data_IF_543608958554
#
_entry.id   IF_543608958554
#
_cell.length_a   1.000
_cell.length_b   1.000
_cell.length_c   1.000
_cell.angle_alpha   90.00
_cell.angle_beta   90.00
_cell.angle_gamma   90.00
#
_symmetry.space_group_name_H-M   'P 1'
#
loop_
_entity.id
_entity.type
_entity.pdbx_description
1 polymer ?
#
# COMPACT_ATOMS: atom_id res chain seq x y z
N UNK A 1 -0.52 11.64 8.31
CA UNK A 1 -1.41 11.83 8.04
C UNK A 1 -1.97 13.69 7.12
N UNK A 2 -2.48 13.30 5.90
CA UNK A 2 -2.47 14.95 4.94
C UNK A 2 -3.17 16.31 5.58
N UNK A 3 -3.03 17.20 5.45
CA UNK A 3 -3.94 18.31 6.03
C UNK A 3 -3.70 18.90 7.44
N UNK A 4 -2.99 18.45 8.35
CA UNK A 4 -2.52 18.83 9.32
C UNK A 4 -1.27 19.86 9.49
N UNK A 5 -1.06 20.51 10.49
CA UNK A 5 -0.21 21.47 10.99
C UNK A 5 1.34 20.05 11.25
N UNK A 6 1.22 19.71 11.71
CA UNK A 6 1.88 17.78 11.65
C UNK A 6 2.58 18.37 10.36
N UNK A 7 1.72 17.66 9.20
CA UNK A 7 1.96 17.30 7.98
C UNK A 7 3.22 18.23 7.22
N UNK A 8 2.90 19.41 7.64
CA UNK A 8 4.26 20.78 7.25
C UNK A 8 5.64 20.19 8.08
N UNK A 9 5.43 19.91 9.24
CA UNK A 9 6.19 19.90 10.14
C UNK A 9 7.62 18.76 9.80
N UNK A 10 6.72 17.77 9.23
CA UNK A 10 7.34 16.22 8.57
C UNK A 10 8.21 16.76 7.75
N UNK A 11 7.72 17.44 6.62
CA UNK A 11 8.72 17.75 5.63
C UNK A 11 10.30 17.82 6.27
N UNK A 12 10.40 19.24 6.83
CA UNK A 12 11.22 19.82 7.81
C UNK A 12 12.24 18.29 8.07
N UNK A 13 11.35 17.80 8.59
CA UNK A 13 12.01 16.31 9.47
C UNK A 13 13.02 15.25 8.56
N UNK A 14 11.74 14.95 7.29
CA UNK A 14 12.48 14.34 6.55
C UNK A 14 13.83 15.36 5.34
N UNK A 15 13.72 16.67 5.50
CA UNK A 15 15.43 17.21 5.31
C UNK A 15 16.27 16.99 5.84
N UNK A 16 16.06 16.96 7.15
CA UNK A 16 17.29 16.44 7.94
C UNK A 16 17.76 14.89 8.26
N UNK A 17 17.17 13.84 7.98
CA UNK A 17 17.21 12.57 7.84
C UNK A 17 17.80 12.06 6.41
N UNK A 18 17.95 13.19 5.34
CA UNK A 18 17.70 12.89 3.97
C UNK A 18 18.73 11.61 3.34
N UNK A 19 20.16 11.74 4.41
CA UNK A 19 21.04 10.81 4.35
C UNK A 19 20.30 9.16 4.43
N UNK A 20 19.53 9.40 4.99
CA UNK A 20 18.87 7.60 5.45
C UNK A 20 18.09 6.94 4.22
N UNK A 21 17.59 5.92 4.47
CA UNK A 21 17.04 5.41 3.29
C UNK A 21 15.53 5.69 4.26
N UNK A 22 15.26 6.14 3.44
CA UNK A 22 13.00 6.77 3.84
C UNK A 22 12.39 5.85 3.01
N UNK A 23 11.36 5.61 3.89
CA UNK A 23 10.31 5.02 3.33
C UNK A 23 8.83 6.05 4.25
N UNK A 24 7.84 6.26 3.51
CA UNK A 24 6.98 7.09 3.47
C UNK A 24 5.42 6.34 3.61
N UNK A 25 4.97 6.15 4.49
CA UNK A 25 3.30 6.21 4.55
C UNK A 25 2.75 7.36 4.68
N UNK A 26 2.11 7.77 3.34
CA UNK A 26 1.47 8.86 3.55
C UNK A 26 -0.14 8.32 3.55
N UNK A 27 -1.14 8.68 4.68
CA UNK A 27 -2.64 8.86 4.87
C UNK A 27 -3.41 9.60 4.45
N UNK A 28 -3.81 9.98 3.19
CA UNK A 28 -4.05 10.78 2.05
C UNK A 28 -6.04 10.81 3.12
N UNK A 29 -6.17 12.16 3.47
CA UNK A 29 -7.48 12.98 3.79
C UNK A 29 -8.67 12.82 3.00
N UNK A 30 -9.90 12.54 3.52
CA UNK A 30 -11.03 12.77 2.34
C UNK A 30 -10.83 14.31 1.61
N UNK A 31 -10.92 14.57 0.77
CA UNK A 31 -10.27 15.65 0.24
C UNK A 31 -11.89 16.43 -0.10
N UNK A 32 -13.11 15.96 0.38
CA UNK A 32 -14.23 16.37 -0.45
C UNK A 32 -14.73 16.65 1.01
N UNK A 33 -13.84 16.66 2.20
CA UNK A 33 -14.29 17.34 3.67
C UNK A 33 -13.46 18.53 3.73
N UNK A 34 -12.89 18.65 2.92
CA UNK A 34 -11.22 19.57 3.29
C UNK A 34 -11.79 20.86 2.60
N UNK A 35 -11.84 22.18 3.34
CA UNK A 35 -12.21 23.26 3.07
C UNK A 35 -11.21 24.50 3.09
N UNK A 36 -11.14 25.22 2.28
CA UNK A 36 -9.80 26.39 2.62
C UNK A 36 -8.48 25.77 3.11
N UNK A 37 -7.72 26.24 4.12
CA UNK A 37 -6.32 26.32 4.33
C UNK A 37 -6.15 24.53 4.34
N UNK A 38 -6.63 23.92 5.22
CA UNK A 38 -6.50 22.04 4.87
C UNK A 38 -6.33 21.67 4.33
N UNK A 39 -7.21 21.96 2.78
CA UNK A 39 -7.30 21.70 2.00
C UNK A 39 -5.71 22.22 1.14
N UNK A 40 -5.55 23.54 1.16
CA UNK A 40 -4.27 23.90 0.07
C UNK A 40 -3.18 22.98 1.12
N UNK A 41 -2.94 22.64 2.47
CA UNK A 41 -1.91 22.34 2.72
C UNK A 41 -1.61 20.90 2.74
N UNK A 42 -3.06 19.77 2.57
CA UNK A 42 -2.44 18.57 2.16
C UNK A 42 -2.36 18.66 0.26
N UNK A 43 -2.84 19.57 -0.67
CA UNK A 43 -2.40 19.46 -1.65
C UNK A 43 -1.08 20.14 -2.03
N UNK A 44 -0.64 20.79 -1.06
CA UNK A 44 0.85 21.13 -1.34
C UNK A 44 1.81 20.02 -0.49
N UNK A 45 1.48 19.35 0.44
CA UNK A 45 1.91 18.40 1.22
C UNK A 45 2.39 17.47 0.31
N UNK A 46 1.56 16.70 -0.21
CA UNK A 46 1.30 15.91 -1.20
C UNK A 46 2.17 15.85 -2.63
N UNK A 47 2.07 16.94 -2.91
CA UNK A 47 3.11 17.33 -3.91
C UNK A 47 4.13 17.25 -4.08
N UNK A 48 4.62 17.72 -2.58
CA UNK A 48 6.40 17.84 -2.53
C UNK A 48 6.62 16.34 -2.42
N UNK A 49 5.57 15.57 -1.36
CA UNK A 49 6.25 14.56 -0.69
C UNK A 49 6.20 13.61 -2.46
N UNK A 50 5.43 13.46 -3.02
CA UNK A 50 5.81 12.92 -4.62
C UNK A 50 7.06 13.84 -5.61
N UNK A 51 6.77 14.62 -5.69
CA UNK A 51 8.57 15.53 -6.19
C UNK A 51 10.07 14.70 -5.39
N UNK A 52 9.66 14.35 -3.95
CA UNK A 52 10.73 13.88 -3.51
C UNK A 52 10.95 12.65 -3.50
N UNK A 53 9.85 11.62 -3.57
CA UNK A 53 9.99 10.36 -4.23
C UNK A 53 10.35 10.07 -5.86
N UNK A 54 10.13 11.27 -6.27
CA UNK A 54 10.71 10.95 -7.73
C UNK A 54 11.99 11.56 -7.93
N UNK A 55 12.47 12.18 -7.27
CA UNK A 55 14.12 12.84 -6.80
C UNK A 55 14.81 12.01 -6.51
N UNK A 56 14.31 10.74 -5.90
CA UNK A 56 14.88 9.69 -5.54
C UNK A 56 15.50 10.03 -3.71
N UNK A 57 14.83 11.32 -3.23
CA UNK A 57 15.15 11.61 -2.15
C UNK A 57 14.30 10.38 -0.86
N UNK A 58 13.30 9.72 -1.44
CA UNK A 58 12.58 8.39 -1.22
C UNK A 58 12.77 6.74 -0.99
N UNK A 59 13.00 6.02 -0.65
CA UNK A 59 12.92 4.60 -1.47
C UNK A 59 12.02 4.28 -1.76
N UNK A 60 10.95 4.44 -0.71
CA UNK A 60 9.65 4.60 -1.59
C UNK A 60 8.47 5.69 -0.79
N UNK A 61 7.47 5.68 -1.33
CA UNK A 61 6.09 6.87 -1.19
C UNK A 61 5.37 5.64 -0.97
N UNK A 62 4.70 5.01 -0.11
CA UNK A 62 3.02 4.13 -0.25
C UNK A 62 2.34 5.43 0.66
N UNK A 63 1.18 5.43 -0.62
CA UNK A 63 0.03 6.46 -0.53
C UNK A 63 -1.43 5.17 0.06
N UNK A 64 -1.81 5.62 0.76
CA UNK A 64 -3.54 5.49 1.29
C UNK A 64 -4.60 6.09 1.82
N UNK A 65 -5.42 6.19 1.34
CA UNK A 65 -6.81 7.35 1.36
C UNK A 65 -7.90 6.98 2.33
N UNK A 66 -7.94 7.13 3.26
CA UNK A 66 -9.04 7.33 4.23
C UNK A 66 -9.95 6.96 3.84
N UNK A 67 -10.53 7.29 2.23
CA UNK A 67 -12.24 6.90 1.96
C UNK A 67 -12.17 5.79 1.37
N UNK A 68 -10.55 5.52 0.57
CA UNK A 68 -10.45 4.06 -0.39
C UNK A 68 -11.17 3.07 1.07
N UNK A 69 -10.13 3.12 2.41
CA UNK A 69 -9.96 2.32 3.31
C UNK A 69 -11.42 1.90 3.85
N UNK A 70 -12.46 2.93 3.88
CA UNK A 70 -13.68 2.98 4.43
C UNK A 70 -14.60 2.42 3.47
N UNK A 71 -14.33 2.77 1.82
CA UNK A 71 -15.10 1.42 1.17
C UNK A 71 -14.97 0.30 1.17
N UNK A 72 -13.56 -0.06 1.39
CA UNK A 72 -13.34 -1.53 1.49
C UNK A 72 -13.67 -2.50 2.85
N UNK A 73 -13.68 -2.01 3.47
CA UNK A 73 -14.22 -2.00 4.93
C UNK A 73 -15.56 -1.85 5.21
N UNK A 74 -16.25 -1.72 4.56
CA UNK A 74 -18.01 -1.67 4.20
C UNK A 74 -18.51 -1.85 5.91
N UNK A 75 -19.13 -0.56 6.48
CA UNK A 75 -20.25 -0.99 7.65
C UNK A 75 -19.38 -0.71 8.93
N UNK A 76 -18.47 0.09 8.85
CA UNK A 76 -17.80 0.05 9.81
C UNK A 76 -18.73 1.16 11.01
N UNK A 77 -18.61 0.24 12.29
CA UNK A 77 -19.63 1.03 13.22
C UNK A 77 -18.72 2.28 13.90
N UNK A 78 -19.26 3.82 13.87
CA UNK A 78 -18.77 5.05 14.59
C UNK A 78 -17.69 4.76 15.58
N UNK A 79 -18.01 4.16 16.76
CA UNK A 79 -17.63 4.11 17.69
C UNK A 79 -16.28 3.32 17.38
N UNK A 80 -16.04 2.67 17.12
CA UNK A 80 -14.63 2.03 16.81
C UNK A 80 -13.63 2.64 15.35
N UNK A 81 -14.30 3.43 14.71
CA UNK A 81 -13.96 3.86 13.41
C UNK A 81 -12.62 3.72 13.47
N UNK A 82 -11.63 4.98 13.89
CA UNK A 82 -10.38 4.84 14.15
C UNK A 82 -9.69 3.82 14.42
N UNK A 83 -10.00 3.06 15.42
CA UNK A 83 -9.14 1.51 15.68
C UNK A 83 -9.79 0.84 14.76
N UNK A 84 -10.39 0.70 13.80
CA UNK A 84 -10.66 -0.06 12.34
C UNK A 84 -9.87 0.16 11.24
N UNK A 85 -10.00 1.24 11.43
CA UNK A 85 -8.52 2.16 9.81
C UNK A 85 -7.03 2.08 10.44
N UNK A 86 -6.74 1.76 11.79
CA UNK A 86 -6.00 1.94 12.04
C UNK A 86 -5.06 0.43 11.83
N UNK A 87 -5.82 -0.24 12.69
CA UNK A 87 -5.34 -1.99 12.38
C UNK A 87 -5.30 -2.11 11.02
N UNK A 88 -6.22 -1.78 10.32
CA UNK A 88 -6.28 -2.33 8.50
C UNK A 88 -5.01 -1.66 8.13
N UNK A 89 -4.52 -0.23 8.38
CA UNK A 89 -3.03 0.19 8.04
C UNK A 89 -2.05 -0.32 8.85
N UNK A 90 -2.21 -1.08 10.11
CA UNK A 90 -0.89 -1.40 10.98
C UNK A 90 -1.11 -2.88 10.28
N UNK A 91 -2.13 -3.18 9.96
CA UNK A 91 -1.82 -5.13 9.68
C UNK A 91 -1.18 -4.74 7.85
N UNK A 92 -1.55 -4.08 7.23
CA UNK A 92 -0.66 -3.83 5.92
C UNK A 92 0.54 -3.79 5.94
N UNK A 93 0.85 -2.82 6.82
CA UNK A 93 2.32 -2.00 7.04
C UNK A 93 2.75 -3.85 7.81
N UNK A 94 2.52 -3.87 8.59
CA UNK A 94 3.06 -5.54 9.20
C UNK A 94 3.77 -6.06 8.02
N UNK A 95 2.68 -6.46 7.19
CA UNK A 95 2.72 -7.15 6.78
C UNK A 95 3.60 -7.66 5.60
N UNK A 96 3.87 -6.38 4.85
CA UNK A 96 4.88 -5.91 4.11
C UNK A 96 5.93 -6.08 4.50
N UNK A 97 5.96 -5.56 6.01
CA UNK A 97 7.74 -5.64 6.74
C UNK A 97 7.91 -7.35 7.21
N UNK A 98 6.97 -8.16 7.30
CA UNK A 98 6.62 -9.44 7.52
C UNK A 98 7.79 -9.73 6.19
N UNK A 99 6.92 -10.06 5.25
CA UNK A 99 8.06 -10.33 3.86
C UNK A 99 9.06 -10.08 3.58
N UNK A 100 9.42 -8.31 3.63
CA UNK A 100 10.55 -8.26 3.22
C UNK A 100 11.83 -8.54 4.63
N UNK A 101 11.66 -9.26 5.28
CA UNK A 101 12.40 -9.64 6.39
C UNK A 101 12.19 -11.27 6.50
N UNK A 102 11.70 -12.07 5.93
CA UNK A 102 11.18 -13.86 6.00
C UNK A 102 11.44 -13.89 4.31
N UNK A 103 12.13 -15.16 4.41
CA UNK A 103 11.80 -16.42 3.32
C UNK A 103 10.42 -16.49 3.19
N UNK A 104 9.93 -16.60 1.64
CA UNK A 104 8.54 -16.90 1.52
C UNK A 104 8.83 -19.03 0.99
N UNK A 105 7.94 -19.51 1.32
CA UNK A 105 7.43 -20.80 1.28
C UNK A 105 7.38 -21.05 -0.14
N UNK A 106 7.06 -20.23 -0.74
CA UNK A 106 6.94 -20.23 -2.09
C UNK A 106 7.06 -18.51 -3.06
N UNK A 107 7.41 -19.18 -4.48
CA UNK A 107 7.61 -17.63 -4.91
C UNK A 107 9.04 -16.76 -4.28
N UNK A 108 8.90 -15.48 -5.05
CA UNK A 108 9.68 -14.75 -4.32
C UNK A 108 9.20 -13.25 -4.15
N UNK A 109 9.61 -12.29 -3.27
CA UNK A 109 9.17 -11.68 -2.88
C UNK A 109 10.54 -10.26 -3.62
N UNK A 110 9.12 -9.74 -4.79
CA UNK A 110 9.96 -8.97 -5.69
C UNK A 110 10.42 -7.54 -5.04
N UNK A 111 12.03 -7.16 -4.84
CA UNK A 111 12.02 -5.45 -4.79
C UNK A 111 11.62 -4.88 -5.98
N UNK A 112 10.73 -4.04 -5.87
CA UNK A 112 10.56 -3.00 -7.07
C UNK A 112 11.46 -2.29 -7.14
N UNK A 113 11.47 -2.52 -9.06
CA UNK A 113 12.27 -1.03 -9.30
C UNK A 113 12.62 0.11 -8.75
N UNK A 114 13.82 0.37 -8.88
CA UNK A 114 13.81 2.03 -8.44
C UNK A 114 13.28 3.08 -8.92
N UNK A 115 13.11 2.79 -10.13
CA UNK A 115 11.95 4.05 -10.33
C UNK A 115 10.58 3.80 -10.14
N UNK A 116 9.94 3.24 -9.70
CA UNK A 116 8.69 2.74 -8.97
C UNK A 116 8.90 2.88 -7.25
N UNK A 117 9.00 4.10 -7.32
CA UNK A 117 8.94 4.52 -5.90
C UNK A 117 7.61 5.11 -5.07
N UNK A 118 6.83 5.63 -5.74
CA UNK A 118 5.27 5.67 -5.30
C UNK A 118 4.57 4.47 -5.59
N UNK A 119 4.14 4.03 -4.55
CA UNK A 119 3.31 2.50 -4.40
C UNK A 119 1.79 2.84 -3.33
N UNK A 120 0.92 1.89 -3.90
CA UNK A 120 0.04 2.20 -2.89
C UNK A 120 -0.53 0.34 -2.50
N UNK A 121 -1.30 -0.17 -1.96
CA UNK A 121 -1.21 -1.21 -1.40
C UNK A 121 -3.18 -1.54 -1.84
N UNK A 122 -3.34 -2.94 -1.77
CA UNK A 122 -4.44 -3.67 -1.89
C UNK A 122 -4.94 -4.57 -1.34
N UNK A 123 -6.17 -4.79 -1.01
CA UNK A 123 -6.60 -5.52 -0.65
C UNK A 123 -6.97 -6.89 -1.23
N UNK A 124 -6.58 -8.21 -1.40
CA UNK A 124 -6.88 -9.25 -2.16
C UNK A 124 -8.59 -10.43 -1.74
N UNK A 125 -9.07 -10.11 -2.19
CA UNK A 125 -10.19 -11.17 -1.83
C UNK A 125 -10.34 -12.37 -2.63
N UNK A 126 -9.29 -13.13 -1.58
CA UNK A 126 -9.19 -15.00 -2.39
C UNK A 126 -10.41 -15.22 -2.85
N UNK A 127 -11.48 -15.10 -2.23
CA UNK A 127 -13.08 -16.12 -2.77
C UNK A 127 -13.59 -15.45 -3.98
N UNK A 128 -13.26 -14.10 -4.14
CA UNK A 128 -14.17 -13.33 -5.32
C UNK A 128 -13.10 -12.84 -6.26
N UNK A 129 -11.75 -13.18 -5.69
CA UNK A 129 -10.65 -12.61 -7.20
C UNK A 129 -11.11 -11.37 -6.82
N UNK A 130 -11.25 -10.52 -6.04
CA UNK A 130 -11.48 -9.13 -6.23
C UNK A 130 -10.09 -8.03 -5.44
N UNK A 131 -9.68 -7.21 -6.10
CA UNK A 131 -8.51 -6.50 -5.69
C UNK A 131 -9.53 -4.83 -5.35
N UNK A 132 -9.36 -4.71 -3.65
CA UNK A 132 -9.51 -3.34 -3.12
C UNK A 132 -8.78 -2.16 -2.64
N UNK A 133 -8.05 -1.30 -3.46
CA UNK A 133 -7.47 -0.56 -3.60
C UNK A 133 -7.52 0.75 -2.44
N UNK A 134 -6.49 0.15 -1.90
CA UNK A 134 -6.64 1.35 -0.59
C UNK A 134 -6.15 3.26 -1.19
N UNK A 135 -5.80 3.10 -2.32
CA UNK A 135 -5.26 4.32 -2.91
C UNK A 135 -5.16 4.04 -4.33
N UNK A 136 -5.90 4.37 -5.36
CA UNK A 136 -5.42 4.08 -6.73
C UNK A 136 -4.68 4.67 -7.62
N UNK A 137 -4.14 4.15 -8.53
CA UNK A 137 -2.86 4.66 -9.11
C UNK A 137 -3.33 4.69 -10.23
N UNK A 138 -3.24 5.81 -11.43
CA UNK A 138 -3.07 5.41 -12.52
C UNK A 138 -2.39 4.61 -13.15
N UNK A 139 -0.86 4.31 -13.30
CA UNK A 139 -0.61 3.08 -14.47
C UNK A 139 0.09 2.06 -13.13
N UNK A 140 -0.42 0.94 -12.83
CA UNK A 140 0.10 -0.02 -12.48
C UNK A 140 1.30 -0.92 -13.06
N UNK A 141 2.39 -0.38 -12.85
CA UNK A 141 3.49 -1.24 -13.48
C UNK A 141 4.61 -2.36 -12.82
N UNK A 142 4.51 -2.54 -11.86
CA UNK A 142 4.10 -3.62 -10.62
C UNK A 142 3.18 -4.16 -9.55
N UNK A 143 3.25 -5.37 -9.95
CA UNK A 143 2.35 -6.18 -8.57
C UNK A 143 2.53 -6.98 -7.63
N UNK A 144 3.11 -7.04 -6.94
CA UNK A 144 3.31 -7.87 -6.34
C UNK A 144 2.52 -8.61 -4.71
N UNK A 145 2.13 -9.78 -5.09
CA UNK A 145 0.96 -10.87 -4.06
C UNK A 145 1.77 -11.42 -2.73
N UNK A 146 1.26 -10.82 -1.68
CA UNK A 146 1.75 -11.46 -0.55
C UNK A 146 0.66 -12.12 0.09
N UNK A 147 0.84 -13.49 0.86
CA UNK A 147 -0.21 -14.13 0.78
C UNK A 147 -0.20 -14.43 2.19
N UNK A 148 -0.24 -14.43 3.42
CA UNK A 148 -0.13 -14.86 4.22
C UNK A 148 -1.30 -16.29 4.69
N UNK A 149 -0.98 -17.51 4.48
CA UNK A 149 -2.07 -18.85 4.50
C UNK A 149 -1.32 -19.34 5.84
N UNK A 150 -2.55 -19.82 6.36
CA UNK A 150 -2.68 -20.71 7.59
C UNK A 150 -1.87 -22.36 7.01
N UNK A 151 -0.21 -22.60 7.67
CA UNK A 151 -0.13 -23.61 7.60
C UNK A 151 -0.43 -25.06 7.49
N UNK A 152 -1.65 -25.53 8.18
CA UNK A 152 -2.33 -26.19 8.11
C UNK A 152 -3.03 -26.35 6.84
N UNK A 153 -3.46 -25.43 6.14
CA UNK A 153 -4.11 -24.90 5.10
C UNK A 153 -3.72 -25.50 3.62
N UNK A 154 -1.77 -25.02 4.04
CA UNK A 154 -0.92 -25.46 3.10
C UNK A 154 -0.93 -27.30 2.93
N UNK A 155 -0.53 -27.94 3.70
CA UNK A 155 -0.56 -29.35 4.38
C UNK A 155 -1.91 -29.96 3.31
N UNK A 156 -2.81 -29.44 3.83
CA UNK A 156 -4.19 -29.97 3.87
C UNK A 156 -4.95 -29.67 2.50
N UNK A 157 -5.06 -28.32 1.67
CA UNK A 157 -5.52 -28.04 0.65
C UNK A 157 -4.56 -28.75 -0.62
N UNK A 158 -4.71 -29.57 -1.29
CA UNK A 158 -4.26 -29.97 -2.69
C UNK A 158 -4.51 -29.12 -3.45
N UNK A 159 -3.97 -28.50 -4.28
CA UNK A 159 -4.06 -27.39 -5.40
C UNK A 159 -4.30 -26.39 -5.45
N UNK A 160 -3.87 -25.87 -3.96
CA UNK A 160 -4.45 -24.60 -3.67
C UNK A 160 -3.14 -23.32 -4.01
N UNK A 161 -1.95 -23.74 -4.60
CA UNK A 161 -0.41 -23.13 -5.22
C UNK A 161 -1.68 -22.95 -6.58
N UNK A 162 -1.74 -24.19 -7.41
CA UNK A 162 -2.12 -24.05 -8.63
C UNK A 162 -3.82 -22.81 -8.95
N UNK A 163 -4.64 -22.89 -7.55
CA UNK A 163 -5.93 -22.28 -7.80
C UNK A 163 -5.28 -20.65 -7.47
N UNK A 164 -3.97 -20.24 -6.63
CA UNK A 164 -3.72 -18.96 -6.64
C UNK A 164 -2.72 -18.59 -8.14
N UNK A 165 -1.67 -19.51 -8.63
CA UNK A 165 -1.31 -18.99 -10.18
C UNK A 165 -2.61 -18.94 -10.81
N UNK A 166 -3.15 -19.62 -11.11
CA UNK A 166 -4.68 -19.34 -12.00
C UNK A 166 -5.07 -18.11 -12.20
N UNK A 167 -5.72 -17.35 -10.68
CA UNK A 167 -5.86 -16.16 -10.24
C UNK A 167 -4.98 -14.76 -10.82
N UNK A 168 -3.67 -15.19 -10.44
CA UNK A 168 -2.84 -14.38 -11.06
C UNK A 168 -2.49 -14.09 -12.53
N UNK A 169 -2.73 -15.48 -13.39
CA UNK A 169 -3.02 -15.55 -14.81
C UNK A 169 -4.41 -14.76 -15.42
N UNK A 170 -5.41 -14.55 -14.30
CA UNK A 170 -6.31 -13.93 -14.78
C UNK A 170 -5.83 -12.33 -15.62
N UNK A 171 -4.99 -11.67 -14.39
CA UNK A 171 -4.54 -10.29 -14.26
C UNK A 171 -4.02 -9.82 -16.07
N UNK A 172 -4.12 -8.88 -16.23
CA UNK A 172 -3.63 -8.07 -17.46
C UNK A 172 -2.02 -8.33 -17.61
N UNK A 173 -1.94 -8.91 -18.61
CA UNK A 173 0.15 -9.12 -18.76
C UNK A 173 0.14 -8.20 -19.97
N UNK A 174 0.74 -6.88 -20.34
CA UNK A 174 1.73 -6.44 -20.55
C UNK A 174 3.34 -6.37 -20.68
N UNK A 175 4.01 -5.70 -21.48
CA UNK A 175 5.65 -5.40 -21.43
C UNK A 175 6.45 -4.90 -20.52
N UNK A 176 5.32 -3.62 -20.07
CA UNK A 176 5.54 -2.83 -19.00
C UNK A 176 4.95 -3.33 -18.00
N UNK A 177 4.31 -4.57 -17.01
CA UNK A 177 3.86 -5.17 -16.12
C UNK A 177 4.33 -6.13 -15.53
N UNK A 178 5.07 -5.84 -14.72
CA UNK A 178 6.04 -7.10 -14.01
C UNK A 178 4.67 -7.62 -12.86
N UNK A 179 4.39 -8.69 -12.47
CA UNK A 179 3.49 -9.69 -11.73
C UNK A 179 4.38 -10.65 -11.14
N UNK A 180 4.40 -10.44 -9.61
CA UNK A 180 5.17 -11.41 -8.43
C UNK A 180 4.15 -11.83 -7.47
N UNK A 181 4.89 -13.06 -6.28
CA UNK A 181 4.08 -13.20 -5.93
C UNK A 181 5.23 -13.80 -4.49
N UNK A 182 4.65 -14.02 -3.35
CA UNK A 182 5.21 -14.88 -2.39
C UNK A 182 3.82 -15.41 -1.79
N UNK A 183 4.60 -16.58 -0.58
CA UNK A 183 3.41 -17.46 -0.12
C UNK A 183 4.15 -17.39 1.42
#
# INVERSE_FOLDING_TARGET
VGSSMSSICSLGILEQIKDKDIDVFYIKPDIDLLTGVPRLVENATHGVLQEYARSGLFRSLTILSNESIERVLENINLKNYYDILNDTIFSCVHYLNYFEHTEPHVGNVSKPHEINRIRSISILNMKKIEEKWLFDLDVERELCYYMCINEERLEKEIGLHKKLVDILKTKPRNAFRKISYAI
#
